data_IF_084285718953
#
_entry.id   IF_084285718953
#
_cell.length_a   1.000
_cell.length_b   1.000
_cell.length_c   1.000
_cell.angle_alpha   90.00
_cell.angle_beta   90.00
_cell.angle_gamma   90.00
#
_symmetry.space_group_name_H-M   'P 1'
#
loop_
_entity.id
_entity.type
_entity.pdbx_description
1 polymer ?
#
# COMPACT_ATOMS: atom_id res chain seq x y z
N UNK A 1 5.32 11.22 30.62
CA UNK A 1 4.20 10.99 29.91
C UNK A 1 4.85 9.09 30.60
N UNK A 2 3.92 8.62 31.16
CA UNK A 2 4.21 7.49 32.06
C UNK A 2 4.58 6.00 31.04
N UNK A 3 5.64 5.26 31.49
CA UNK A 3 5.92 3.48 31.21
C UNK A 3 4.06 3.09 30.32
N UNK A 4 3.25 3.41 30.69
CA UNK A 4 2.25 2.75 30.86
C UNK A 4 1.49 3.77 29.43
N UNK A 5 1.48 4.78 29.11
CA UNK A 5 1.11 5.64 27.98
C UNK A 5 1.83 5.09 26.45
N UNK A 6 3.31 4.85 26.95
CA UNK A 6 4.09 4.19 25.96
C UNK A 6 3.53 2.78 25.15
N UNK A 7 3.49 2.04 26.41
CA UNK A 7 3.13 0.58 25.89
C UNK A 7 1.77 1.09 25.48
N UNK A 8 0.33 1.38 25.90
CA UNK A 8 -0.47 2.02 25.23
C UNK A 8 -0.32 2.29 23.67
N UNK A 9 0.70 3.17 22.97
CA UNK A 9 0.74 3.82 21.68
C UNK A 9 1.73 2.56 20.97
N UNK A 10 2.17 1.69 21.79
CA UNK A 10 2.84 0.36 21.17
C UNK A 10 2.04 -0.20 20.87
N UNK A 11 1.12 -0.96 21.73
CA UNK A 11 0.20 -1.95 21.59
C UNK A 11 -1.27 -1.14 19.99
N UNK A 12 -1.03 0.38 20.12
CA UNK A 12 -2.44 0.57 19.26
C UNK A 12 -1.54 0.73 17.83
N UNK A 13 -0.29 0.32 17.69
CA UNK A 13 0.70 0.76 16.74
C UNK A 13 0.66 -0.56 15.64
N UNK A 14 1.00 -1.49 16.99
CA UNK A 14 1.20 -2.99 16.26
C UNK A 14 -0.23 -3.25 15.82
N UNK A 15 -1.52 -3.05 16.26
CA UNK A 15 -3.05 -3.49 15.75
C UNK A 15 -3.13 -2.37 14.86
N UNK A 16 -2.33 -0.99 14.55
CA UNK A 16 -2.69 -0.63 13.36
C UNK A 16 -2.02 -1.26 12.07
N UNK A 17 -0.73 -1.71 12.49
CA UNK A 17 0.28 -2.71 11.32
C UNK A 17 -0.79 -3.68 10.96
N UNK A 18 -1.58 -4.85 11.89
CA UNK A 18 -2.10 -5.52 11.24
C UNK A 18 -3.59 -5.38 10.61
N UNK A 19 -4.05 -4.36 11.18
CA UNK A 19 -5.50 -3.81 10.38
C UNK A 19 -4.61 -3.14 8.80
N UNK A 20 -3.79 -2.31 8.50
CA UNK A 20 -3.05 -2.22 7.59
C UNK A 20 -2.72 -3.36 6.76
N UNK A 21 -2.08 -4.07 6.88
CA UNK A 21 -1.33 -4.84 6.72
C UNK A 21 -2.51 -6.07 6.19
N UNK A 22 -3.58 -6.42 6.30
CA UNK A 22 -4.78 -7.39 6.49
C UNK A 22 -5.83 -6.42 5.63
N UNK A 23 -5.79 -5.51 5.28
CA UNK A 23 -6.32 -4.03 4.35
C UNK A 23 -6.15 -4.29 3.08
N UNK A 24 -4.28 -4.40 2.63
CA UNK A 24 -4.15 -4.59 1.37
C UNK A 24 -4.48 -6.24 0.91
N UNK A 25 -4.46 -7.13 1.51
CA UNK A 25 -4.90 -8.55 0.92
C UNK A 25 -6.53 -8.92 1.24
N UNK A 26 -7.41 -8.06 1.87
CA UNK A 26 -8.48 -7.98 1.44
C UNK A 26 -9.28 -7.39 0.34
N UNK A 27 -8.57 -6.31 -0.14
CA UNK A 27 -8.78 -5.30 -1.44
C UNK A 27 -8.21 -6.21 -2.25
N UNK A 28 -7.08 -7.10 -2.40
CA UNK A 28 -7.02 -8.24 -3.48
C UNK A 28 -8.09 -9.07 -3.99
N UNK A 29 -8.10 -9.78 -2.79
CA UNK A 29 -9.10 -11.00 -3.04
C UNK A 29 -10.49 -10.31 -3.04
N UNK A 30 -10.97 -9.15 -2.65
CA UNK A 30 -12.20 -8.63 -3.52
C UNK A 30 -11.58 -7.92 -4.74
N UNK A 31 -10.77 -7.22 -5.18
CA UNK A 31 -10.47 -7.47 -6.71
C UNK A 31 -10.57 -8.26 -7.29
N UNK A 32 -9.99 -9.72 -7.32
CA UNK A 32 -9.82 -10.81 -7.98
C UNK A 32 -11.34 -11.97 -7.85
N UNK A 33 -12.39 -11.34 -6.80
CA UNK A 33 -13.31 -11.75 -6.92
C UNK A 33 -14.32 -10.81 -7.82
N UNK A 34 -14.33 -9.35 -7.75
CA UNK A 34 -14.77 -8.52 -8.90
C UNK A 34 -14.40 -9.04 -10.16
N UNK A 35 -13.12 -8.89 -10.33
CA UNK A 35 -12.32 -9.88 -11.56
C UNK A 35 -13.30 -10.49 -12.41
N UNK A 36 -13.57 -11.89 -11.51
CA UNK A 36 -14.28 -12.89 -12.25
C UNK A 36 -15.69 -12.78 -13.07
N UNK A 37 -16.23 -11.70 -12.08
CA UNK A 37 -17.82 -11.03 -12.66
C UNK A 37 -17.61 -9.51 -13.40
N UNK A 38 -16.91 -9.46 -13.39
CA UNK A 38 -16.78 -8.26 -14.84
C UNK A 38 -15.69 -7.64 -14.85
N UNK A 39 -15.48 -6.33 -15.20
CA UNK A 39 -13.77 -6.08 -16.01
C UNK A 39 -12.80 -5.62 -14.60
N UNK A 40 -11.75 -6.51 -14.94
CA UNK A 40 -11.05 -6.09 -14.19
C UNK A 40 -10.28 -4.57 -14.19
N UNK A 41 -9.78 -4.81 -12.42
CA UNK A 41 -9.25 -3.09 -12.08
C UNK A 41 -7.89 -2.97 -13.13
N UNK A 42 -7.09 -3.97 -13.07
CA UNK A 42 -5.66 -3.66 -14.18
C UNK A 42 -5.58 -3.38 -15.51
N UNK A 43 -6.92 -3.95 -15.99
CA UNK A 43 -7.46 -3.17 -17.65
C UNK A 43 -8.17 -2.13 -17.43
N UNK A 44 -8.72 -1.19 -15.93
CA UNK A 44 -8.73 -0.01 -16.06
C UNK A 44 -10.65 0.24 -15.63
N UNK A 45 -11.28 -1.58 -15.36
CA UNK A 45 -12.26 -1.59 -15.13
C UNK A 45 -12.74 -0.82 -13.49
N UNK A 46 -13.85 -0.57 -12.79
CA UNK A 46 -14.61 0.14 -11.80
C UNK A 46 -15.51 -1.05 -11.45
N UNK A 47 -15.60 -2.58 -11.78
CA UNK A 47 -16.23 -3.36 -11.02
C UNK A 47 -16.15 -3.76 -9.58
N UNK A 48 -15.19 -3.65 -9.01
CA UNK A 48 -14.42 -3.68 -7.82
C UNK A 48 -15.34 -3.01 -6.88
N UNK A 49 -15.92 -1.71 -6.61
CA UNK A 49 -16.67 -0.76 -6.37
C UNK A 49 -17.67 -1.30 -5.73
N UNK A 50 -18.03 -2.74 -6.65
CA UNK A 50 -19.63 -2.94 -6.24
C UNK A 50 -19.38 -4.45 -4.97
N UNK A 51 -18.12 -4.68 -5.05
CA UNK A 51 -17.96 -5.88 -4.42
C UNK A 51 -17.74 -5.80 -2.59
N UNK A 52 -18.36 -6.11 -1.84
CA UNK A 52 -18.53 -5.77 -0.24
C UNK A 52 -17.12 -6.25 -0.15
N UNK A 53 -16.45 -7.15 -0.31
CA UNK A 53 -15.09 -8.19 0.76
C UNK A 53 -13.70 -6.19 0.05
N UNK A 54 -13.83 -5.80 -1.16
CA UNK A 54 -13.15 -4.58 -1.49
C UNK A 54 -13.49 -3.57 -0.38
N UNK A 55 -14.23 -3.13 0.30
CA UNK A 55 -14.90 -2.07 0.90
C UNK A 55 -14.74 -2.54 2.37
N UNK A 56 -15.11 -3.66 2.94
CA UNK A 56 -13.99 -4.29 4.11
C UNK A 56 -12.49 -4.32 3.83
N UNK A 57 -11.78 -4.28 2.80
CA UNK A 57 -10.75 -3.98 3.22
C UNK A 57 -10.33 -2.31 3.35
N UNK A 58 -11.18 -1.59 2.44
CA UNK A 58 -11.12 -0.04 2.65
C UNK A 58 -11.48 0.29 4.15
N UNK A 59 -12.47 -0.34 4.87
CA UNK A 59 -12.79 0.11 6.27
C UNK A 59 -11.55 0.17 6.56
N UNK A 60 -11.34 -1.47 7.38
CA UNK A 60 -10.13 -1.98 7.83
C UNK A 60 -8.88 -1.52 7.38
N UNK A 61 -8.53 -0.49 6.38
CA UNK A 61 -7.43 0.45 6.35
C UNK A 61 -7.96 1.79 6.92
N UNK A 62 -9.11 2.27 6.71
CA UNK A 62 -9.23 3.46 7.89
C UNK A 62 -9.39 3.31 8.90
N UNK A 63 -9.36 2.23 9.65
CA UNK A 63 -9.75 1.86 11.01
C UNK A 63 -7.79 1.75 11.18
N UNK A 64 -7.28 0.59 10.61
CA UNK A 64 -5.86 0.80 10.68
C UNK A 64 -5.19 2.29 10.93
N UNK A 65 -5.20 3.57 10.18
CA UNK A 65 -4.89 4.59 10.12
C UNK A 65 -5.31 5.50 11.02
N UNK A 66 -6.12 5.01 11.72
CA UNK A 66 -7.23 6.13 12.42
C UNK A 66 -6.34 5.47 14.06
N UNK A 67 -6.24 4.42 14.47
CA UNK A 67 -5.25 3.40 15.13
C UNK A 67 -3.89 3.71 15.10
N UNK A 68 -3.33 4.09 14.22
CA UNK A 68 -1.60 4.78 14.08
C UNK A 68 -1.84 5.99 14.24
N UNK A 69 -2.67 6.69 14.04
CA UNK A 69 -2.64 8.38 14.77
C UNK A 69 -2.96 8.38 16.26
N UNK A 70 -3.99 7.60 16.18
CA UNK A 70 -4.12 7.29 17.75
C UNK A 70 -2.45 7.42 18.80
N UNK A 71 -2.43 5.94 17.87
CA UNK A 71 -0.49 5.65 18.67
C UNK A 71 0.36 6.92 18.42
N UNK A 72 0.38 7.89 17.70
CA UNK A 72 1.16 9.00 17.72
C UNK A 72 0.74 9.77 18.81
N UNK A 73 -0.21 9.83 19.19
CA UNK A 73 -0.73 10.80 20.42
C UNK A 73 -0.02 10.13 21.55
N UNK A 74 -0.27 8.53 21.74
CA UNK A 74 0.62 7.80 22.79
C UNK A 74 1.95 7.70 23.13
N UNK A 75 2.52 7.67 22.19
CA UNK A 75 3.78 7.34 21.63
C UNK A 75 4.56 8.31 20.89
N UNK A 76 5.98 8.26 21.49
CA UNK A 76 6.91 9.10 20.14
C UNK A 76 6.69 8.39 18.75
N UNK A 77 7.40 9.49 17.84
CA UNK A 77 7.25 8.82 16.53
C UNK A 77 8.45 7.79 16.12
N UNK A 78 9.40 7.89 16.85
CA UNK A 78 10.51 7.39 16.41
C UNK A 78 9.72 5.58 17.03
N UNK A 79 9.49 5.39 17.70
CA UNK A 79 8.48 3.96 18.51
C UNK A 79 7.86 3.49 16.95
N UNK A 80 6.48 4.19 16.77
CA UNK A 80 5.53 4.12 16.05
C UNK A 80 5.07 3.57 15.07
N UNK A 81 6.70 4.96 13.98
CA UNK A 81 6.95 4.61 12.78
C UNK A 81 7.73 2.90 12.00
N UNK A 82 8.30 2.93 12.50
CA UNK A 82 9.27 1.24 12.60
C UNK A 82 8.18 0.35 12.40
N UNK A 83 7.34 0.39 13.48
CA UNK A 83 6.32 -0.26 13.47
C UNK A 83 5.21 -0.82 12.10
N UNK A 84 5.13 0.56 11.38
CA UNK A 84 4.35 0.69 10.23
C UNK A 84 4.80 -0.32 9.05
N UNK A 85 6.41 -0.58 9.57
CA UNK A 85 6.69 -1.87 8.52
C UNK A 85 5.91 -2.98 8.42
N UNK A 86 5.52 -3.58 9.81
CA UNK A 86 5.20 -4.52 10.42
C UNK A 86 4.12 -5.17 9.48
N UNK A 87 3.17 -4.36 9.05
CA UNK A 87 2.17 -4.50 8.04
C UNK A 87 2.36 -4.83 6.62
N UNK A 88 3.85 -5.23 6.26
CA UNK A 88 4.51 -5.84 5.35
C UNK A 88 4.28 -6.84 5.87
N UNK A 89 5.31 -7.46 6.44
CA UNK A 89 5.27 -8.98 7.13
C UNK A 89 3.55 -9.75 7.19
N UNK A 90 2.61 -8.74 7.72
CA UNK A 90 1.73 -9.23 7.81
C UNK A 90 0.76 -9.04 6.75
N UNK A 91 1.17 -8.62 6.21
CA UNK A 91 0.48 -8.69 4.41
C UNK A 91 1.05 -9.90 3.21
N UNK A 92 2.16 -10.15 3.73
CA UNK A 92 3.33 -11.11 3.18
C UNK A 92 2.61 -12.68 3.78
N UNK A 93 2.66 -12.64 4.67
CA UNK A 93 1.80 -14.07 5.81
C UNK A 93 0.73 -14.21 5.10
N UNK A 94 -0.09 -12.80 5.19
CA UNK A 94 -1.89 -13.59 4.84
C UNK A 94 -1.91 -13.36 3.68
N UNK A 95 -0.74 -12.93 3.00
CA UNK A 95 -0.95 -13.61 0.77
C UNK A 95 -0.32 -14.55 0.87
N UNK A 96 -0.04 -15.50 1.79
CA UNK A 96 0.98 -16.79 1.49
C UNK A 96 -0.80 -18.12 2.27
N UNK A 97 -1.67 -17.11 3.01
CA UNK A 97 -2.47 -18.01 3.73
C UNK A 97 -3.63 -17.77 2.94
N UNK A 98 -4.29 -16.66 2.74
CA UNK A 98 -5.82 -16.49 1.96
C UNK A 98 -5.70 -16.10 0.73
N UNK A 99 -4.83 -16.00 -0.11
CA UNK A 99 -4.35 -15.94 -1.45
C UNK A 99 -3.46 -17.06 -2.22
N UNK A 100 -3.72 -18.28 -1.50
CA UNK A 100 -2.32 -19.34 -1.99
C UNK A 100 -1.13 -18.82 -2.74
N UNK A 101 -0.55 -17.44 -2.17
CA UNK A 101 0.93 -17.18 -2.62
C UNK A 101 2.09 -18.20 -2.38
N UNK A 102 2.75 -18.08 -2.95
CA UNK A 102 3.75 -19.20 -2.29
C UNK A 102 5.11 -17.92 -1.68
N UNK A 103 5.56 -17.61 -0.29
CA UNK A 103 6.65 -17.18 -0.56
C UNK A 103 7.52 -18.00 0.00
N UNK A 104 8.74 -17.94 -1.07
CA UNK A 104 9.87 -19.05 -0.49
C UNK A 104 10.38 -18.05 0.34
N UNK A 105 11.81 -19.49 0.94
CA UNK A 105 12.24 -18.91 2.35
C UNK A 105 13.35 -17.26 2.13
N UNK A 106 13.66 -17.32 0.61
CA UNK A 106 14.40 -15.84 0.67
C UNK A 106 13.28 -15.15 -0.05
N UNK A 107 11.96 -15.35 -0.10
CA UNK A 107 10.94 -13.98 0.09
C UNK A 107 10.97 -13.65 1.61
N UNK A 108 10.80 -14.25 2.23
CA UNK A 108 10.94 -13.88 4.18
C UNK A 108 12.31 -12.96 4.48
N UNK A 109 13.56 -13.77 4.09
CA UNK A 109 14.89 -12.72 3.56
C UNK A 109 14.70 -11.55 3.40
N UNK A 110 13.93 -11.44 2.07
CA UNK A 110 13.42 -9.81 1.40
C UNK A 110 12.60 -9.13 2.23
N UNK A 111 11.64 -9.75 3.36
CA UNK A 111 10.40 -8.80 3.76
C UNK A 111 11.17 -8.48 4.95
N UNK A 112 12.48 -9.43 5.77
CA UNK A 112 13.28 -9.05 6.90
C UNK A 112 13.96 -7.91 6.20
N UNK A 113 14.37 -7.52 5.11
CA UNK A 113 15.61 -6.98 4.75
C UNK A 113 14.58 -5.79 4.71
N UNK A 114 13.45 -5.46 4.12
CA UNK A 114 12.74 -4.49 4.04
C UNK A 114 12.51 -4.04 5.82
N UNK A 115 11.75 -4.66 6.57
CA UNK A 115 11.83 -4.20 7.92
C UNK A 115 13.26 -3.48 8.25
N UNK A 116 14.29 -3.86 8.13
CA UNK A 116 15.48 -3.57 8.71
C UNK A 116 15.77 -2.25 8.10
N UNK A 117 15.68 -2.23 6.88
CA UNK A 117 16.09 -0.98 6.12
C UNK A 117 14.57 0.04 6.23
N UNK A 118 13.50 -0.38 6.62
CA UNK A 118 12.60 0.69 6.88
C UNK A 118 13.19 1.71 8.64
N UNK A 119 13.23 0.26 9.62
CA UNK A 119 13.44 0.84 10.60
C UNK A 119 15.06 1.69 10.94
N UNK A 120 15.96 1.51 9.40
CA UNK A 120 17.19 2.19 9.80
C UNK A 120 16.55 3.97 9.09
N UNK A 121 15.97 3.46 7.92
CA UNK A 121 15.86 4.97 7.45
C UNK A 121 15.04 5.96 8.41
N UNK A 122 13.85 5.49 9.22
CA UNK A 122 13.19 6.19 10.04
C UNK A 122 13.72 6.57 11.28
N UNK A 123 14.42 5.59 11.55
CA UNK A 123 15.87 6.15 12.84
C UNK A 123 16.00 7.01 12.84
N UNK A 124 16.93 7.67 11.77
CA UNK A 124 17.73 8.37 10.85
C UNK A 124 17.17 9.78 10.46
N UNK A 125 16.38 9.48 9.87
CA UNK A 125 15.13 10.49 9.47
C UNK A 125 15.30 11.79 10.35
N UNK A 126 15.04 13.11 9.57
CA UNK A 126 15.50 14.20 10.13
C UNK A 126 13.65 14.49 11.08
N UNK A 127 14.47 14.86 12.71
CA UNK A 127 13.30 15.97 12.87
C UNK A 127 12.41 16.74 12.20
N UNK A 128 11.50 16.54 11.96
CA UNK A 128 10.79 17.77 11.04
C UNK A 128 10.22 18.80 12.04
N UNK A 129 10.36 20.16 11.89
CA UNK A 129 10.26 21.05 12.59
C UNK A 129 8.37 21.17 11.83
N UNK A 130 7.46 20.68 13.32
CA UNK A 130 5.94 20.99 13.02
C UNK A 130 5.46 22.75 12.88
N UNK A 131 5.35 22.84 11.00
CA UNK A 131 5.14 24.48 10.75
C UNK A 131 3.44 24.73 12.17
N UNK A 132 3.73 26.20 12.66
CA UNK A 132 2.77 26.78 13.73
C UNK A 132 1.09 26.90 12.73
N UNK A 133 1.68 27.34 11.15
CA UNK A 133 0.10 27.98 10.67
C UNK A 133 0.28 27.21 9.32
N UNK A 134 -1.14 27.04 8.65
CA UNK A 134 -1.27 26.74 7.47
C UNK A 134 -0.79 27.67 6.36
N UNK A 135 -0.47 29.38 6.74
CA UNK A 135 0.09 30.03 5.42
C UNK A 135 1.46 29.64 5.74
N UNK A 136 2.51 29.61 6.83
CA UNK A 136 3.49 28.58 6.47
C UNK A 136 4.34 27.37 5.84
N UNK A 137 3.16 26.85 5.70
CA UNK A 137 2.98 25.68 4.82
C UNK A 137 2.88 26.11 3.69
N UNK A 138 1.88 27.02 3.51
CA UNK A 138 1.90 28.11 1.61
C UNK A 138 2.68 28.69 1.38
N UNK A 139 3.49 29.04 2.29
CA UNK A 139 4.87 30.02 1.64
C UNK A 139 5.88 28.62 1.52
N UNK A 140 5.98 28.20 2.29
CA UNK A 140 6.93 26.70 2.22
C UNK A 140 6.86 25.77 0.28
N UNK A 141 4.94 25.55 0.53
CA UNK A 141 4.81 24.85 -1.13
C UNK A 141 5.26 25.77 -1.86
N UNK A 142 5.02 27.43 -1.90
CA UNK A 142 5.30 28.46 -2.88
C UNK A 142 6.94 28.50 -3.28
N UNK A 143 7.62 27.82 -2.32
CA UNK A 143 9.05 28.11 -2.72
C UNK A 143 9.15 27.50 -3.72
N UNK A 144 10.68 28.00 -4.83
CA UNK A 144 10.66 27.76 -6.05
C UNK A 144 11.30 26.10 -6.37
N UNK A 145 12.14 25.42 -4.84
CA UNK A 145 12.03 24.40 -4.95
C UNK A 145 11.46 23.37 -4.61
N UNK A 146 10.43 23.70 -4.26
CA UNK A 146 9.02 22.55 -4.04
C UNK A 146 8.15 23.12 -5.13
N UNK A 147 8.08 23.71 -5.96
CA UNK A 147 7.18 24.07 -6.98
C UNK A 147 7.96 23.53 -8.27
N UNK A 148 9.09 23.81 -8.75
CA UNK A 148 9.91 22.59 -9.38
C UNK A 148 9.77 21.32 -9.00
N UNK A 149 10.25 20.67 -7.65
CA UNK A 149 9.89 19.21 -7.64
C UNK A 149 8.32 18.79 -7.23
N UNK A 150 7.40 19.68 -7.63
CA UNK A 150 6.15 19.25 -7.77
C UNK A 150 5.89 19.49 -9.33
N UNK A 151 6.45 20.22 -9.94
CA UNK A 151 6.34 20.29 -11.73
C UNK A 151 6.63 18.79 -11.89
N UNK A 152 8.28 18.43 -11.66
CA UNK A 152 8.91 17.55 -12.18
C UNK A 152 7.73 16.25 -11.42
N UNK A 153 7.40 16.28 -10.55
CA UNK A 153 6.44 15.30 -9.84
C UNK A 153 5.36 14.87 -11.24
N UNK A 154 4.26 15.96 -11.33
CA UNK A 154 3.38 15.84 -12.03
C UNK A 154 3.57 15.93 -13.86
N UNK A 155 5.38 15.91 -14.11
CA UNK A 155 5.67 15.81 -15.27
C UNK A 155 5.87 14.26 -15.47
N UNK A 156 6.42 14.00 -14.64
CA UNK A 156 6.71 12.51 -14.53
C UNK A 156 5.74 11.01 -14.10
N UNK A 157 4.64 11.68 -13.26
CA UNK A 157 3.64 10.81 -13.28
C UNK A 157 2.63 10.77 -14.76
N UNK A 158 2.56 12.21 -15.90
CA UNK A 158 1.82 12.71 -16.49
C UNK A 158 2.51 11.51 -17.86
N UNK A 159 4.11 11.18 -18.06
CA UNK A 159 4.70 10.80 -18.75
C UNK A 159 4.21 8.95 -18.26
N UNK A 160 4.16 8.58 -17.52
CA UNK A 160 4.07 7.27 -17.07
C UNK A 160 2.93 7.01 -16.63
N UNK A 161 1.47 7.59 -17.01
CA UNK A 161 0.14 7.61 -17.23
C UNK A 161 0.00 7.31 -19.00
N UNK A 162 0.76 8.69 -19.44
CA UNK A 162 0.17 9.19 -20.93
C UNK A 162 1.29 7.71 -21.88
N UNK A 163 2.38 7.82 -21.21
CA UNK A 163 3.08 6.77 -22.23
C UNK A 163 3.75 5.16 -22.27
N UNK A 164 3.75 5.20 -20.43
CA UNK A 164 4.72 3.93 -20.07
C UNK A 164 3.42 2.80 -19.49
N UNK A 165 2.37 3.33 -19.06
CA UNK A 165 1.10 2.91 -18.42
C UNK A 165 0.65 2.15 -20.01
N UNK A 166 0.14 2.14 -21.24
CA UNK A 166 -0.53 1.76 -22.13
C UNK A 166 0.71 0.71 -22.73
N UNK A 167 1.51 0.59 -22.30
CA UNK A 167 2.85 -0.42 -23.42
C UNK A 167 3.95 -1.36 -22.31
N UNK A 168 3.68 -0.95 -21.01
CA UNK A 168 4.08 -1.55 -20.06
C UNK A 168 3.81 -1.73 -19.00
N UNK A 169 2.69 -1.07 -18.77
CA UNK A 169 1.96 -1.16 -16.64
C UNK A 169 1.40 -2.97 -16.66
N UNK A 170 1.31 -3.25 -17.42
CA UNK A 170 0.93 -4.88 -17.03
C UNK A 170 2.09 -5.83 -17.40
N UNK A 171 3.54 -5.43 -17.14
CA UNK A 171 4.41 -5.99 -17.24
C UNK A 171 5.40 -5.66 -16.38
N UNK A 172 5.29 -4.39 -16.02
CA UNK A 172 6.53 -3.69 -15.20
C UNK A 172 5.56 -2.94 -13.64
N UNK A 173 5.80 -3.68 -12.57
CA UNK A 173 4.81 -3.37 -11.27
C UNK A 173 5.71 -2.02 -11.27
N UNK A 174 6.51 -1.32 -11.40
CA UNK A 174 7.81 -0.39 -10.98
C UNK A 174 6.45 0.87 -11.61
N UNK A 175 5.53 0.52 -12.57
CA UNK A 175 5.18 1.99 -13.29
C UNK A 175 3.82 2.45 -12.67
N UNK A 176 2.64 1.30 -12.52
CA UNK A 176 1.80 1.60 -11.24
C UNK A 176 2.31 2.22 -10.06
N UNK A 177 2.85 1.71 -9.18
CA UNK A 177 3.39 1.85 -8.01
C UNK A 177 4.31 3.54 -7.78
N UNK A 178 5.23 3.15 -9.09
CA UNK A 178 5.87 4.90 -9.47
C UNK A 178 4.66 5.72 -9.37
N UNK A 179 3.90 5.78 -10.26
CA UNK A 179 2.98 6.73 -10.35
C UNK A 179 2.06 6.77 -8.87
N UNK A 180 1.55 6.11 -8.23
CA UNK A 180 0.91 5.84 -6.91
C UNK A 180 1.48 6.57 -5.95
N UNK A 181 3.17 6.37 -5.20
CA UNK A 181 4.06 6.58 -4.87
C UNK A 181 4.26 8.10 -4.86
N UNK A 182 4.38 8.70 -6.00
CA UNK A 182 4.74 10.11 -6.44
C UNK A 182 3.65 10.81 -6.28
N UNK A 183 2.30 10.38 -6.65
CA UNK A 183 0.79 10.71 -5.99
C UNK A 183 1.02 10.88 -4.53
N UNK A 184 1.27 9.94 -4.01
CA UNK A 184 1.33 9.70 -2.90
C UNK A 184 2.15 10.54 -1.64
N UNK A 185 3.56 11.03 -1.67
CA UNK A 185 3.85 12.47 -1.34
C UNK A 185 3.69 13.01 -1.38
N UNK A 186 2.69 13.78 -2.29
CA UNK A 186 2.43 15.21 -2.14
C UNK A 186 0.95 14.98 -1.98
N UNK A 187 0.23 13.40 -1.59
CA UNK A 187 -1.07 13.40 -0.63
C UNK A 187 -0.50 13.51 1.03
N UNK A 188 0.63 13.35 1.55
CA UNK A 188 1.32 13.18 2.33
C UNK A 188 1.28 14.76 3.17
N UNK A 189 2.05 15.48 1.59
CA UNK A 189 1.92 17.22 2.27
C UNK A 189 0.79 17.52 2.29
N UNK A 190 0.15 17.68 1.06
CA UNK A 190 -1.25 18.07 1.55
C UNK A 190 -1.64 17.86 2.92
N UNK A 191 -1.92 16.54 3.57
CA UNK A 191 -2.64 16.36 4.27
C UNK A 191 -1.98 16.55 5.62
N UNK A 192 -0.42 17.34 5.64
CA UNK A 192 0.01 17.95 7.24
C UNK A 192 -0.48 19.22 6.61
N UNK A 193 -1.14 20.11 6.04
CA UNK A 193 -1.11 21.00 5.21
C UNK A 193 -2.68 21.39 6.01
N UNK A 194 -3.76 20.31 5.88
CA UNK A 194 -5.16 20.36 6.17
C UNK A 194 -4.86 19.92 7.82
N UNK A 195 -3.58 19.10 8.47
CA UNK A 195 -3.94 18.63 9.78
C UNK A 195 -3.91 19.98 10.66
N UNK A 196 -2.98 20.74 10.15
CA UNK A 196 -2.69 21.68 10.91
C UNK A 196 -3.65 23.01 10.93
N UNK A 197 -4.78 22.80 9.73
CA UNK A 197 -5.59 23.51 9.01
C UNK A 197 -6.73 23.14 10.39
N UNK A 198 -7.21 21.92 10.41
CA UNK A 198 -8.36 21.41 11.24
C UNK A 198 -7.75 21.85 12.99
N UNK A 199 -6.14 21.53 13.02
CA UNK A 199 -5.92 21.59 14.55
C UNK A 199 -6.18 23.17 15.20
N UNK A 200 -5.60 23.77 14.09
CA UNK A 200 -5.91 25.60 14.49
C UNK A 200 -7.58 25.94 14.55
N UNK A 201 -8.50 25.08 13.90
CA UNK A 201 -9.70 25.49 13.76
C UNK A 201 -10.07 24.85 15.05
N UNK A 202 -9.87 23.84 15.90
CA UNK A 202 -10.34 23.77 17.01
C UNK A 202 -9.71 24.41 17.99
N UNK A 203 -8.35 25.28 17.88
CA UNK A 203 -8.27 26.28 18.92
C UNK A 203 -8.82 27.89 18.84
N UNK A 204 -9.52 27.90 17.88
CA UNK A 204 -10.34 28.86 17.69
C UNK A 204 -10.45 30.02 16.71
N UNK A 205 -9.37 29.47 16.24
CA UNK A 205 -9.02 30.53 14.83
C UNK A 205 -9.76 29.81 13.71
N UNK A 206 -10.64 30.24 13.05
CA UNK A 206 -11.22 29.62 12.03
C UNK A 206 -10.32 29.57 10.48
N UNK A 207 -9.89 28.58 10.48
CA UNK A 207 -9.05 28.34 8.94
C UNK A 207 -9.70 27.98 7.93
N UNK A 208 -11.25 27.45 7.63
CA UNK A 208 -11.90 27.09 6.65
C UNK A 208 -12.01 28.54 6.21
N UNK A 209 -12.10 29.46 6.37
CA UNK A 209 -12.17 31.08 5.23
C UNK A 209 -10.57 30.93 4.33
N UNK A 210 -9.89 30.72 4.77
CA UNK A 210 -8.83 30.70 3.90
C UNK A 210 -8.31 29.51 2.42
N UNK A 211 -8.22 30.11 1.63
CA UNK A 211 -8.35 29.96 0.37
C UNK A 211 -7.32 28.71 -0.16
N UNK A 212 -6.33 28.68 0.83
CA UNK A 212 -5.31 27.61 0.85
C UNK A 212 -5.72 26.64 1.29
N UNK A 213 -6.44 26.43 2.45
CA UNK A 213 -7.10 24.68 3.03
C UNK A 213 -7.71 24.60 1.44
N UNK A 214 -8.89 24.91 1.08
CA UNK A 214 -9.37 24.52 0.17
C UNK A 214 -8.94 23.77 -0.99
N UNK A 215 -7.57 24.59 -1.24
CA UNK A 215 -6.41 24.61 -2.02
C UNK A 215 -5.28 22.74 -1.92
N UNK A 216 -5.40 23.02 -0.57
CA UNK A 216 -4.50 21.66 0.05
C UNK A 216 -5.32 20.45 -0.41
N UNK A 217 -6.86 20.53 0.70
CA UNK A 217 -8.18 19.48 0.19
C UNK A 217 -8.01 19.27 -1.17
N UNK A 218 -7.89 19.76 -2.16
CA UNK A 218 -9.01 19.90 -3.59
C UNK A 218 -7.62 18.56 -3.87
N UNK A 219 -5.92 19.64 -4.07
CA UNK A 219 -4.77 18.82 -4.08
C UNK A 219 -4.90 16.97 -3.61
N UNK A 220 -5.01 17.04 -2.26
CA UNK A 220 -5.02 15.76 -1.64
C UNK A 220 -6.06 14.79 -1.86
N UNK A 221 -7.27 15.19 -2.46
CA UNK A 221 -8.53 14.38 -2.85
C UNK A 221 -7.99 13.71 -4.34
N UNK A 222 -7.73 14.61 -5.22
CA UNK A 222 -7.10 13.76 -6.31
C UNK A 222 -5.87 13.20 -6.52
N UNK A 223 -5.26 13.34 -5.76
CA UNK A 223 -3.89 12.62 -5.56
C UNK A 223 -4.44 11.32 -4.34
N UNK A 224 -5.14 11.16 -3.75
CA UNK A 224 -5.36 10.56 -2.69
C UNK A 224 -6.75 9.48 -4.25
N UNK A 225 -7.33 9.68 -4.68
CA UNK A 225 -7.78 8.89 -5.90
C UNK A 225 -7.25 8.52 -6.60
N UNK A 226 -6.41 8.82 -7.50
CA UNK A 226 -5.57 8.45 -8.15
C UNK A 226 -4.92 7.66 -7.58
N UNK A 227 -3.78 7.88 -6.75
CA UNK A 227 -3.08 6.78 -5.78
C UNK A 227 -3.71 5.32 -5.31
N UNK A 228 -5.06 5.44 -5.38
CA UNK A 228 -5.64 4.35 -4.68
C UNK A 228 -6.29 3.40 -6.04
N UNK A 229 -6.30 4.05 -7.34
CA UNK A 229 -6.42 4.07 -8.46
C UNK A 229 -5.78 3.03 -9.23
N UNK A 230 -4.49 2.94 -9.19
CA UNK A 230 -3.24 3.26 -9.46
C UNK A 230 -2.57 1.67 -8.39
N UNK A 231 -3.37 1.88 -7.11
CA UNK A 231 -2.57 0.28 -6.39
C UNK A 231 -4.12 -0.22 -6.42
N UNK A 232 -5.02 0.12 -6.60
CA UNK A 232 -5.77 -0.85 -7.04
C UNK A 232 -5.28 -1.99 -8.70
N UNK A 233 -4.97 -1.34 -9.57
CA UNK A 233 -4.07 -2.00 -10.70
C UNK A 233 -3.14 -2.60 -10.59
N UNK A 234 -2.19 -2.36 -9.26
CA UNK A 234 -0.86 -3.24 -9.20
C UNK A 234 -1.46 -4.37 -8.10
N UNK A 235 -2.43 -4.48 -7.46
CA UNK A 235 -2.71 -5.20 -6.86
C UNK A 235 -3.62 -6.41 -7.49
N UNK A 236 -4.51 -6.19 -8.67
CA UNK A 236 -5.12 -6.78 -9.59
C UNK A 236 -3.80 -7.40 -10.19
N UNK A 237 -2.92 -6.93 -11.04
CA UNK A 237 -2.48 -7.32 -11.96
C UNK A 237 -1.03 -8.22 -11.16
N UNK A 238 -0.50 -7.65 -10.25
CA UNK A 238 0.66 -8.49 -9.40
C UNK A 238 0.60 -8.92 -7.81
N UNK A 239 1.62 -10.02 -7.48
CA UNK A 239 1.14 -10.56 -6.53
C UNK A 239 1.33 -9.22 -5.12
N UNK A 240 1.05 -10.08 -4.10
CA UNK A 240 0.76 -8.97 -3.12
C UNK A 240 1.86 -8.48 -2.45
N UNK A 241 2.67 -10.03 -2.36
CA UNK A 241 4.20 -10.20 -1.46
C UNK A 241 5.06 -9.46 -2.48
N UNK A 242 4.90 -8.76 -3.77
CA UNK A 242 5.63 -7.88 -4.11
C UNK A 242 5.12 -6.40 -3.79
N UNK A 243 4.20 -6.20 -4.37
CA UNK A 243 3.15 -5.25 -4.15
C UNK A 243 3.79 -4.41 -3.07
N UNK A 244 3.22 -4.89 -1.78
CA UNK A 244 3.68 -4.23 -0.64
C UNK A 244 4.40 -3.83 -0.14
N UNK A 245 5.78 -5.02 -0.57
CA UNK A 245 7.32 -3.90 -0.18
C UNK A 245 7.31 -3.13 -1.24
N UNK A 246 7.43 -3.25 -2.51
CA UNK A 246 7.77 -2.19 -3.23
C UNK A 246 7.28 -0.75 -3.07
N UNK A 247 6.22 -0.90 -2.69
CA UNK A 247 4.50 0.57 -2.66
C UNK A 247 5.50 1.32 -1.27
N UNK A 248 5.69 0.26 -0.13
CA UNK A 248 5.83 0.89 0.79
C UNK A 248 7.73 1.56 0.65
N UNK A 249 8.73 1.11 -0.02
CA UNK A 249 10.07 1.53 -0.30
C UNK A 249 9.32 2.85 -0.21
N UNK A 250 9.22 3.14 -2.35
CA UNK A 250 8.70 3.43 -3.15
C UNK A 250 8.19 5.22 -2.63
N UNK A 251 6.66 4.39 -2.06
CA UNK A 251 6.08 5.85 -0.99
C UNK A 251 7.06 6.48 -0.07
N UNK A 252 7.62 5.62 0.64
CA UNK A 252 8.37 6.28 1.54
C UNK A 252 9.57 7.38 1.29
N UNK A 253 10.10 7.05 0.27
CA UNK A 253 11.45 7.35 -0.10
C UNK A 253 10.61 9.06 -1.18
N UNK A 254 9.95 9.09 -1.64
CA UNK A 254 9.74 10.29 -2.49
C UNK A 254 8.91 10.67 -1.10
N UNK A 255 8.46 10.19 -0.32
CA UNK A 255 7.41 10.90 0.98
C UNK A 255 8.77 11.77 1.57
N UNK A 256 9.84 10.94 1.81
CA UNK A 256 10.55 11.79 2.77
C UNK A 256 11.57 12.78 1.66
N UNK A 257 11.90 13.12 0.70
CA UNK A 257 12.28 13.37 -0.35
C UNK A 257 11.22 14.88 -0.38
N UNK A 258 10.27 14.70 -0.56
CA UNK A 258 9.18 15.79 -0.99
C UNK A 258 9.02 16.19 0.22
N UNK A 259 9.05 15.51 1.68
CA UNK A 259 9.10 16.61 3.36
C UNK A 259 10.79 17.07 3.39
N UNK A 260 11.48 16.27 3.02
CA UNK A 260 13.00 17.24 3.08
C UNK A 260 13.31 18.68 2.13
N UNK A 261 12.96 18.29 0.63
CA UNK A 261 12.91 19.47 -0.30
C UNK A 261 11.74 20.93 0.02
N UNK A 262 10.77 20.56 0.94
CA UNK A 262 9.63 21.75 1.09
C UNK A 262 10.20 22.12 2.67
N UNK A 263 10.56 21.39 3.33
CA UNK A 263 10.77 21.93 4.92
C UNK A 263 12.40 22.10 5.14
N UNK A 264 13.50 21.92 3.92
CA UNK A 264 14.71 22.37 4.03
C UNK A 264 14.86 21.68 5.18
N UNK A 265 14.75 20.57 5.91
CA UNK A 265 15.54 20.10 7.21
C UNK A 265 17.04 18.89 6.87
N UNK A 266 17.54 19.74 5.17
CA UNK A 266 19.00 19.20 4.94
C UNK A 266 20.02 19.91 5.95
N UNK A 267 19.72 21.15 5.74
CA UNK A 267 20.74 22.33 6.86
C UNK A 267 21.24 22.21 8.19
N UNK A 268 20.77 21.46 8.93
CA UNK A 268 20.76 20.64 10.19
C UNK A 268 21.19 19.31 10.15
N UNK A 269 21.15 18.41 9.52
CA UNK A 269 21.36 17.14 9.74
C UNK A 269 22.68 16.45 9.36
N UNK A 270 23.44 15.79 10.50
CA UNK A 270 25.02 14.93 10.26
C UNK A 270 25.32 14.35 9.36
N UNK A 271 25.79 14.29 8.48
CA UNK A 271 26.75 13.20 7.81
C UNK A 271 26.68 11.93 7.77
N UNK A 272 26.08 11.39 8.64
CA UNK A 272 26.58 10.28 9.13
C UNK A 272 24.68 9.89 9.56
N UNK A 273 23.66 10.83 9.60
CA UNK A 273 22.44 10.34 9.33
C UNK A 273 22.23 10.08 7.69
N UNK A 274 22.19 11.13 7.20
CA UNK A 274 22.63 11.26 5.78
C UNK A 274 22.61 10.11 5.10
N UNK A 275 23.95 9.27 5.78
CA UNK A 275 24.49 7.98 5.42
C UNK A 275 23.97 6.84 5.53
N UNK A 276 23.23 7.01 7.09
CA UNK A 276 22.60 5.88 7.22
C UNK A 276 21.49 5.77 6.46
N UNK A 277 20.70 6.95 6.51
CA UNK A 277 19.00 6.55 5.70
C UNK A 277 19.53 6.48 4.19
N UNK A 278 20.86 6.49 3.39
CA UNK A 278 21.36 6.22 1.53
C UNK A 278 21.32 4.26 2.31
N UNK A 279 21.89 4.08 3.53
CA UNK A 279 22.01 2.80 3.90
C UNK A 279 21.14 1.77 3.99
N UNK A 280 19.57 2.78 4.80
CA UNK A 280 18.43 1.89 5.15
C UNK A 280 17.90 1.85 3.64
N UNK A 281 17.92 2.69 3.03
CA UNK A 281 17.21 2.35 1.46
C UNK A 281 17.93 1.40 0.15
N UNK A 282 19.51 1.63 0.43
CA UNK A 282 19.67 0.58 -0.17
C UNK A 282 19.24 -0.94 0.15
N UNK A 283 18.86 -1.39 1.42
CA UNK A 283 18.66 -2.04 2.03
C UNK A 283 17.46 -2.49 1.96
N UNK A 284 16.41 -1.50 2.30
CA UNK A 284 15.11 -1.62 1.38
C UNK A 284 14.96 -2.65 0.06
N UNK A 285 15.73 -1.17 -0.93
CA UNK A 285 15.86 -2.19 -2.59
C UNK A 285 16.86 -3.24 -2.78
N UNK A 286 17.73 -3.56 -1.97
CA UNK A 286 18.41 -5.03 -1.95
C UNK A 286 17.11 -6.09 -1.55
N UNK A 287 16.29 -5.62 -0.45
CA UNK A 287 15.12 -6.47 0.23
C UNK A 287 14.16 -6.72 -1.26
N UNK A 288 13.82 -6.03 -1.91
CA UNK A 288 12.58 -5.84 -2.88
C UNK A 288 13.30 -6.46 -4.00
N UNK A 289 14.53 -6.39 -4.58
CA UNK A 289 15.46 -7.15 -5.80
C UNK A 289 15.18 -8.61 -5.31
N UNK A 290 15.54 -9.14 -4.10
CA UNK A 290 15.37 -10.60 -3.52
C UNK A 290 13.64 -10.79 -3.76
N UNK A 291 12.93 -10.24 -3.29
CA UNK A 291 11.50 -10.28 -3.24
C UNK A 291 11.11 -10.54 -4.84
N UNK A 292 11.67 -9.56 -5.96
CA UNK A 292 11.24 -9.87 -7.41
C UNK A 292 12.63 -11.32 -7.76
N UNK A 293 13.33 -11.50 -7.43
CA UNK A 293 13.57 -12.80 -8.18
C UNK A 293 13.83 -13.99 -7.82
N UNK A 294 12.90 -14.26 -6.49
CA UNK A 294 12.57 -15.15 -5.65
C UNK A 294 11.20 -15.80 -6.35
N UNK A 295 10.27 -14.91 -7.43
CA UNK A 295 9.23 -15.51 -7.67
C UNK A 295 9.99 -15.86 -9.22
N UNK A 296 10.67 -14.97 -10.02
CA UNK A 296 11.10 -15.78 -11.59
C UNK A 296 11.90 -17.19 -11.10
N UNK A 297 11.89 -17.45 -10.04
CA UNK A 297 12.42 -19.09 -9.94
C UNK A 297 11.36 -19.96 -9.45
N UNK A 298 10.02 -20.04 -9.71
CA UNK A 298 8.94 -20.87 -9.97
C UNK A 298 9.07 -21.58 -11.22
N UNK A 299 9.27 -22.71 -10.79
CA UNK A 299 9.51 -23.99 -12.31
C UNK A 299 7.90 -23.41 -12.98
N UNK A 300 7.79 -23.49 -13.92
CA UNK A 300 6.42 -23.77 -14.76
C UNK A 300 6.26 -25.30 -14.00
N UNK A 301 4.36 -25.01 -13.73
CA UNK A 301 3.95 -26.30 -13.28
C UNK A 301 4.22 -27.67 -14.35
N UNK A 302 4.99 -28.59 -13.69
CA UNK A 302 5.46 -29.84 -14.03
C UNK A 302 4.80 -30.27 -14.92
N UNK A 303 4.99 -30.70 -16.26
CA UNK A 303 3.93 -31.04 -17.41
C UNK A 303 3.90 -32.56 -17.13
N UNK A 304 3.21 -33.27 -16.75
CA UNK A 304 2.90 -34.46 -16.03
C UNK A 304 3.38 -35.11 -14.60
N UNK A 305 2.29 -34.31 -13.95
CA UNK A 305 1.53 -35.52 -12.83
C UNK A 305 0.34 -35.24 -11.96
N UNK A 306 -0.73 -35.86 -13.06
CA UNK A 306 -2.12 -35.89 -12.84
C UNK A 306 -2.17 -36.45 -11.35
N UNK A 307 -2.33 -35.45 -11.00
CA UNK A 307 -2.84 -35.87 -9.12
C UNK A 307 -4.55 -35.96 -9.39
N UNK A 308 -4.56 -36.96 -9.29
CA UNK A 308 -6.31 -37.04 -9.13
C UNK A 308 -7.06 -36.38 -7.68
N UNK A 309 -7.46 -35.23 -7.75
CA UNK A 309 -8.38 -34.36 -6.52
C UNK A 309 -9.73 -35.45 -7.25
N UNK A 310 -9.89 -36.73 -6.31
CA UNK A 310 -11.21 -36.89 -6.05
C UNK A 310 -11.54 -35.38 -5.07
N UNK A 311 -12.92 -34.93 -6.37
CA UNK A 311 -13.92 -33.90 -5.84
C UNK A 311 -14.51 -35.47 -5.24
N UNK A 312 -14.76 -35.54 -3.71
CA UNK A 312 -15.85 -35.87 -3.04
C UNK A 312 -16.95 -35.93 -3.26
N UNK A 313 -17.54 -34.72 -3.60
CA UNK A 313 -18.79 -34.32 -4.27
C UNK A 313 -19.46 -34.51 -6.14
N UNK A 314 -18.85 -35.41 -6.62
CA UNK A 314 -19.62 -35.20 -8.09
C UNK A 314 -19.81 -36.90 -8.30
N UNK A 315 -19.83 -37.89 -7.40
CA UNK A 315 -19.96 -39.42 -7.60
C UNK A 315 -21.48 -39.21 -7.17
N UNK A 316 -22.31 -38.31 -6.26
CA UNK A 316 -23.97 -38.50 -6.33
C UNK A 316 -24.67 -38.06 -7.35
N UNK A 317 -23.59 -36.93 -8.02
CA UNK A 317 -24.86 -36.78 -9.34
C UNK A 317 -24.72 -37.55 -10.50
N UNK A 318 -23.91 -38.56 -10.80
CA UNK A 318 -23.78 -39.40 -11.69
C UNK A 318 -24.25 -40.63 -11.74
N UNK A 319 -24.20 -41.09 -10.38
CA UNK A 319 -24.77 -42.28 -9.47
C UNK A 319 -26.44 -42.21 -10.18
N UNK A 320 -27.45 -40.81 -9.52
CA UNK A 320 -28.47 -41.00 -9.88
C UNK A 320 -28.81 -40.77 -11.15
N UNK A 321 -28.19 -40.30 -12.24
CA UNK A 321 -28.93 -40.10 -13.21
C UNK A 321 -28.05 -41.43 -14.17
N UNK A 322 -27.51 -42.24 -13.73
CA UNK A 322 -27.31 -43.70 -14.56
C UNK A 322 -28.27 -44.67 -14.19
N UNK A 323 -28.70 -44.38 -12.87
CA UNK A 323 -29.94 -45.26 -12.07
C UNK A 323 -31.12 -44.98 -12.77
N UNK A 324 -31.54 -43.83 -12.78
CA UNK A 324 -32.55 -43.59 -14.20
C UNK A 324 -32.66 -43.77 -15.06
N UNK A 325 -31.65 -43.56 -15.96
CA UNK A 325 -31.77 -44.47 -17.19
C UNK A 325 -31.59 -45.88 -17.47
N UNK A 326 -31.35 -46.68 -16.47
CA UNK A 326 -31.49 -48.09 -16.15
C UNK A 326 -32.73 -48.69 -16.66
N UNK A 327 -33.51 -47.85 -14.97
CA UNK A 327 -34.61 -48.32 -14.68
C UNK A 327 -36.06 -47.77 -15.98
N UNK A 328 -35.76 -47.21 -17.14
CA UNK A 328 -36.53 -46.62 -17.97
C UNK A 328 -36.79 -47.50 -19.09
N UNK A 329 -35.48 -48.68 -19.17
CA UNK A 329 -35.23 -49.20 -20.44
C UNK A 329 -36.18 -50.74 -20.20
N UNK A 330 -36.63 -51.62 -19.79
CA UNK A 330 -37.33 -52.55 -19.32
C UNK A 330 -38.91 -52.31 -18.90
N UNK A 331 -39.24 -51.57 -19.61
CA UNK A 331 -40.89 -51.65 -19.43
C UNK A 331 -41.64 -51.18 -21.19
N UNK A 332 -40.66 -51.63 -21.88
CA UNK A 332 -41.54 -51.03 -23.55
C UNK A 332 -40.97 -52.23 -24.83
N UNK A 333 -40.70 -53.44 -24.35
CA UNK A 333 -41.19 -54.68 -24.73
C UNK A 333 -41.82 -56.00 -24.11
N UNK A 334 -43.22 -55.74 -23.82
CA UNK A 334 -44.04 -56.67 -24.19
C UNK A 334 -45.52 -55.80 -24.61
#
# INVERSE_FOLDING_TARGET
MGVSDNVKGLILAVASSVFIGSSFILKKKGLKRAGAAGIRAGVGGYTYLLEPLWWAGMVTMIVGEVANFVAYVYSPAVLVTPLGALSIIISAVLAHFMLRERLQKMGIVGCVSCVVGSVVIVIHAPQEHTPSSVQEIWTLATQPAFLIYAAATLSIVLALILHFEPRYGQENVLIFLGICSLMGSLTVVSIKAIGIAIKLTLEGVSQMAYPQTWFFLTVAVICVVTQLNYLNKALDTFSAAIVSPVYYVMFTTLTIIASAIMFKDWSGQNVSSIASEICGFITVLSGTIILHATKEQEPPPAQGTVTWYISGDSIKSFEDEHLITICNSDVLEQ
#
